data_IF_949487944823
#
_entry.id   IF_949487944823
#
_cell.length_a   1.000
_cell.length_b   1.000
_cell.length_c   1.000
_cell.angle_alpha   90.00
_cell.angle_beta   90.00
_cell.angle_gamma   90.00
#
_symmetry.space_group_name_H-M   'P 1'
#
loop_
_entity.id
_entity.type
_entity.pdbx_description
1 polymer ?
#
# COMPACT_ATOMS: atom_id res chain seq x y z
N UNK A 1 -60.67 -4.63 14.10
CA UNK A 1 -59.34 -5.80 13.86
C UNK A 1 -58.26 -4.91 13.17
N UNK A 2 -57.03 -4.04 13.89
CA UNK A 2 -56.19 -3.68 13.58
C UNK A 2 -55.33 -4.37 13.47
N UNK A 3 -54.16 -4.49 11.94
CA UNK A 3 -53.46 -5.81 11.37
C UNK A 3 -52.21 -4.44 11.92
N UNK A 4 -51.82 -4.44 12.69
CA UNK A 4 -50.41 -4.00 13.40
C UNK A 4 -49.46 -4.58 12.49
N UNK A 5 -48.50 -3.57 11.03
CA UNK A 5 -47.94 -3.62 10.73
C UNK A 5 -46.87 -3.18 11.25
N UNK A 6 -45.50 -4.81 12.46
CA UNK A 6 -44.20 -4.27 12.45
C UNK A 6 -43.34 -3.67 11.54
N UNK A 7 -43.06 -2.64 11.44
CA UNK A 7 -41.94 -2.19 10.38
C UNK A 7 -40.46 -2.16 10.79
N UNK A 8 -39.66 -3.17 10.66
CA UNK A 8 -38.24 -3.59 10.95
C UNK A 8 -37.26 -2.28 10.80
N UNK A 9 -37.26 -1.46 11.75
CA UNK A 9 -36.59 -0.46 11.47
C UNK A 9 -35.19 -0.40 11.82
N UNK A 10 -34.24 -1.54 12.15
CA UNK A 10 -32.92 -1.76 11.78
C UNK A 10 -32.78 -1.42 10.76
N UNK A 11 -32.38 -0.51 10.39
CA UNK A 11 -31.12 -0.15 8.99
C UNK A 11 -29.71 -0.50 9.09
N UNK A 12 -29.55 -1.04 10.42
CA UNK A 12 -27.91 -0.63 10.75
C UNK A 12 -27.59 -2.18 10.41
N UNK A 13 -26.52 -2.79 9.64
CA UNK A 13 -26.34 -3.97 9.41
C UNK A 13 -25.00 -3.79 10.20
N UNK A 14 -25.20 -5.53 10.83
CA UNK A 14 -24.16 -6.25 11.69
C UNK A 14 -23.76 -6.74 10.77
N UNK A 15 -21.96 -6.90 10.95
CA UNK A 15 -20.58 -7.58 10.59
C UNK A 15 -20.44 -8.65 11.13
N UNK A 16 -20.65 -10.13 11.58
CA UNK A 16 -19.83 -11.05 12.39
C UNK A 16 -18.48 -11.52 11.70
N UNK A 17 -17.78 -11.20 11.99
CA UNK A 17 -15.94 -11.59 11.44
C UNK A 17 -15.73 -12.53 11.10
N UNK A 18 -15.93 -13.35 10.40
CA UNK A 18 -15.60 -14.84 10.53
C UNK A 18 -13.91 -14.96 9.51
N UNK A 19 -13.11 -15.09 10.37
CA UNK A 19 -12.10 -15.26 9.33
C UNK A 19 -11.63 -16.50 8.39
N UNK A 20 -12.42 -16.49 6.73
CA UNK A 20 -11.85 -17.37 5.92
C UNK A 20 -10.48 -17.19 5.91
N UNK A 21 -10.09 -19.11 5.79
CA UNK A 21 -8.96 -19.89 5.65
C UNK A 21 -8.17 -19.08 4.37
N UNK A 22 -8.85 -19.43 3.32
CA UNK A 22 -8.21 -18.80 1.74
C UNK A 22 -9.04 -17.66 1.26
N UNK A 23 -8.32 -16.96 1.15
CA UNK A 23 -8.73 -15.71 0.06
C UNK A 23 -7.94 -15.61 -1.27
N UNK A 24 -8.55 -15.47 -2.48
CA UNK A 24 -7.67 -15.36 -3.93
C UNK A 24 -7.73 -13.55 -4.23
N UNK A 25 -6.98 -13.43 -3.57
CA UNK A 25 -6.72 -11.54 -4.01
C UNK A 25 -5.60 -11.38 -4.41
N UNK A 26 -5.89 -10.39 -5.06
CA UNK A 26 -4.11 -9.37 -6.29
C UNK A 26 -4.50 -8.15 -5.87
N UNK A 27 -3.42 -7.59 -5.15
CA UNK A 27 -2.86 -6.20 -5.38
C UNK A 27 -3.24 -5.08 -5.95
N UNK A 28 -3.36 -5.62 -7.19
CA UNK A 28 -4.13 -5.01 -8.30
C UNK A 28 -5.48 -5.06 -8.54
N UNK A 29 -5.74 -5.87 -8.01
CA UNK A 29 -8.13 -6.02 -7.82
C UNK A 29 -8.26 -5.10 -6.55
N UNK A 30 -7.35 -5.27 -5.39
CA UNK A 30 -7.59 -4.20 -3.87
C UNK A 30 -7.08 -2.76 -4.04
N UNK A 31 -6.30 -2.71 -5.06
CA UNK A 31 -6.10 -1.29 -4.99
C UNK A 31 -6.51 -0.38 -6.13
N UNK A 32 -7.19 0.77 -5.60
CA UNK A 32 -8.08 1.43 -6.91
C UNK A 32 -7.52 1.94 -8.08
N UNK A 33 -7.99 1.86 -9.57
CA UNK A 33 -6.81 2.40 -10.13
C UNK A 33 -6.91 3.91 -10.27
N UNK A 34 -7.40 4.67 -9.50
CA UNK A 34 -7.24 6.25 -9.67
C UNK A 34 -6.08 6.49 -8.45
N UNK A 35 -5.79 5.11 -7.71
CA UNK A 35 -4.80 5.58 -6.44
C UNK A 35 -3.83 6.13 -7.33
N UNK A 36 -3.19 7.56 -6.19
CA UNK A 36 -2.24 8.19 -6.49
C UNK A 36 -0.56 7.33 -7.08
N UNK A 37 -0.45 6.16 -6.09
CA UNK A 37 1.33 5.55 -6.22
C UNK A 37 0.84 4.70 -7.52
N UNK A 38 -0.26 4.47 -7.39
CA UNK A 38 -0.50 3.73 -8.69
C UNK A 38 0.22 4.34 -10.22
N UNK A 39 -0.30 5.89 -10.14
CA UNK A 39 -0.26 5.98 -11.53
C UNK A 39 1.19 7.23 -10.92
N UNK A 40 1.87 7.53 -9.96
CA UNK A 40 3.29 7.62 -9.72
C UNK A 40 3.88 6.61 -10.30
N UNK A 41 3.61 5.27 -10.60
CA UNK A 41 4.24 3.83 -10.70
C UNK A 41 4.07 3.63 -12.27
N UNK A 42 3.29 4.17 -12.55
CA UNK A 42 2.87 4.47 -14.12
C UNK A 42 3.44 5.47 -14.77
N UNK A 43 3.61 6.60 -14.51
CA UNK A 43 3.90 7.83 -15.38
C UNK A 43 5.37 8.39 -14.48
N UNK A 44 6.43 7.75 -13.74
CA UNK A 44 7.25 7.92 -13.55
C UNK A 44 8.40 6.59 -14.06
N UNK A 45 9.55 6.60 -14.86
CA UNK A 45 10.56 5.88 -15.29
C UNK A 45 11.34 5.66 -14.13
N UNK A 46 12.13 4.79 -12.72
CA UNK A 46 12.79 4.94 -12.11
C UNK A 46 13.88 4.45 -12.21
N UNK A 47 14.17 3.67 -13.49
CA UNK A 47 15.87 3.22 -14.05
C UNK A 47 16.21 3.97 -14.26
N UNK A 48 16.48 5.53 -14.05
CA UNK A 48 17.36 6.33 -13.84
C UNK A 48 18.72 6.08 -12.20
N UNK A 49 17.74 5.89 -11.24
CA UNK A 49 18.10 5.67 -10.02
C UNK A 49 19.16 4.86 -10.21
N UNK A 50 19.17 3.35 -10.64
CA UNK A 50 19.90 2.39 -11.00
C UNK A 50 21.68 3.08 -11.69
N UNK A 51 21.71 3.85 -12.43
CA UNK A 51 23.00 4.82 -12.80
C UNK A 51 23.65 5.92 -12.15
N UNK A 52 22.40 6.53 -11.84
CA UNK A 52 22.71 7.59 -10.33
C UNK A 52 23.03 7.72 -9.27
N UNK A 53 22.46 6.02 -8.36
CA UNK A 53 23.27 5.46 -7.28
C UNK A 53 24.42 4.80 -7.27
N UNK A 54 24.71 4.03 -8.24
CA UNK A 54 25.55 3.40 -8.60
C UNK A 54 27.10 2.98 -7.87
N UNK A 55 27.64 4.63 -7.53
CA UNK A 55 28.43 5.09 -6.85
C UNK A 55 28.63 4.37 -5.47
N UNK A 56 27.58 4.72 -4.95
CA UNK A 56 27.08 4.48 -3.42
C UNK A 56 26.77 2.99 -3.30
N UNK A 57 26.57 2.21 -3.82
CA UNK A 57 26.54 0.76 -3.89
C UNK A 57 27.97 -0.09 -4.23
N UNK A 58 28.13 -1.12 -3.26
CA UNK A 58 29.28 -1.77 -2.52
C UNK A 58 29.23 -2.72 -3.91
N UNK A 59 30.08 -3.30 -4.78
CA UNK A 59 30.86 -4.38 -5.33
C UNK A 59 30.89 -5.45 -4.14
N UNK A 60 30.87 -5.56 -3.51
CA UNK A 60 31.02 -7.03 -2.63
C UNK A 60 30.40 -6.87 -1.34
N UNK A 61 30.12 -7.93 -0.79
CA UNK A 61 29.15 -8.13 0.38
C UNK A 61 28.13 -8.58 0.34
N UNK A 62 27.04 -7.66 1.55
CA UNK A 62 25.40 -8.09 1.15
C UNK A 62 25.40 -7.27 0.73
N UNK A 63 24.01 -8.34 -0.62
CA UNK A 63 23.17 -6.64 -1.22
C UNK A 63 22.45 -6.18 -0.71
N UNK A 64 22.62 -5.15 -1.16
CA UNK A 64 21.82 -3.51 -0.68
C UNK A 64 20.36 -3.54 -1.21
N UNK A 65 19.47 -3.13 -0.33
CA UNK A 65 17.93 -2.43 -0.83
C UNK A 65 18.01 -2.16 -2.23
N UNK A 66 17.11 -2.97 -3.05
CA UNK A 66 17.44 -2.03 -4.31
C UNK A 66 16.94 -0.29 -4.14
N UNK A 67 17.79 0.36 -5.22
CA UNK A 67 17.42 2.04 -4.99
C UNK A 67 16.25 2.33 -5.83
N UNK A 68 15.45 1.12 -6.55
CA UNK A 68 13.92 1.67 -6.82
C UNK A 68 13.25 1.70 -5.56
N UNK A 69 12.92 0.52 -4.90
CA UNK A 69 12.31 0.04 -3.85
C UNK A 69 13.16 1.23 -2.76
N UNK A 70 14.36 1.28 -2.23
CA UNK A 70 14.72 2.31 -1.10
C UNK A 70 14.06 3.76 -1.77
N UNK A 71 14.61 4.43 -2.84
CA UNK A 71 13.52 6.03 -2.98
C UNK A 71 12.21 5.70 -3.07
N UNK A 72 11.31 4.92 -3.52
CA UNK A 72 10.16 4.04 -3.35
C UNK A 72 9.05 4.86 -1.91
N UNK A 73 10.10 4.37 -1.07
CA UNK A 73 10.25 4.06 0.47
C UNK A 73 10.50 6.04 0.73
N UNK A 74 11.47 6.46 0.15
CA UNK A 74 11.92 7.80 0.86
C UNK A 74 10.68 8.58 -0.08
N UNK A 75 9.84 9.03 -0.80
CA UNK A 75 9.39 9.16 -1.23
C UNK A 75 7.76 9.00 -0.95
N UNK A 76 7.28 7.90 -0.22
CA UNK A 76 5.85 7.51 0.28
C UNK A 76 6.62 8.47 1.73
N UNK A 77 7.91 8.62 2.47
CA UNK A 77 7.90 8.77 3.66
C UNK A 77 7.53 10.70 3.67
N UNK A 78 7.97 11.18 2.18
CA UNK A 78 7.70 13.05 2.29
C UNK A 78 6.33 12.85 1.71
N UNK A 79 5.56 12.14 0.95
CA UNK A 79 3.97 12.24 0.53
C UNK A 79 3.24 12.61 2.03
N UNK A 80 3.56 12.02 2.68
CA UNK A 80 2.92 11.48 3.57
C UNK A 80 3.15 12.04 5.07
N UNK A 81 4.44 13.26 4.89
CA UNK A 81 4.77 13.76 5.71
C UNK A 81 5.72 13.00 7.01
N UNK A 82 6.19 11.88 6.76
CA UNK A 82 6.49 11.05 7.88
C UNK A 82 8.44 11.34 8.13
N UNK A 83 8.32 11.46 9.29
CA UNK A 83 9.86 11.83 9.89
C UNK A 83 9.90 10.84 10.66
N UNK A 84 10.01 9.74 10.47
CA UNK A 84 10.29 8.17 11.49
C UNK A 84 10.63 7.41 10.40
N UNK A 85 11.82 7.13 10.62
CA UNK A 85 11.70 5.47 9.38
C UNK A 85 11.52 4.48 10.06
N UNK A 86 10.94 4.11 11.63
CA UNK A 86 10.23 3.13 11.83
C UNK A 86 8.45 3.48 11.72
N UNK A 87 8.18 4.52 11.73
CA UNK A 87 6.80 4.67 11.62
C UNK A 87 6.67 4.30 9.44
N UNK A 88 7.67 4.94 9.19
CA UNK A 88 7.79 4.66 7.51
C UNK A 88 7.54 3.42 7.37
N UNK A 89 8.40 2.42 7.71
CA UNK A 89 8.46 0.81 7.38
C UNK A 89 7.12 0.68 7.77
N UNK A 90 6.71 0.98 9.47
CA UNK A 90 5.54 0.30 10.05
C UNK A 90 4.30 0.88 8.74
N UNK A 91 4.49 1.91 8.07
CA UNK A 91 3.69 2.62 7.66
C UNK A 91 3.42 1.59 5.96
N UNK A 92 4.63 1.46 5.33
CA UNK A 92 4.53 0.69 4.42
C UNK A 92 4.23 -0.17 4.66
N UNK A 93 4.18 -1.06 5.68
CA UNK A 93 3.49 -2.82 5.98
C UNK A 93 2.15 -2.45 6.34
N UNK A 94 1.52 -1.37 6.56
CA UNK A 94 -0.07 -1.46 6.81
C UNK A 94 -0.31 -1.34 5.47
N UNK A 95 0.09 -0.48 4.42
CA UNK A 95 -1.05 0.51 3.53
C UNK A 95 -0.94 -0.41 2.28
N UNK A 96 -1.78 -1.07 1.60
CA UNK A 96 -2.01 -2.03 0.52
C UNK A 96 -1.48 -1.17 -0.86
N UNK A 97 -2.07 -0.08 -0.75
CA UNK A 97 -1.22 0.86 -2.28
C UNK A 97 0.10 0.84 -2.31
N UNK A 98 0.74 0.93 -0.72
CA UNK A 98 2.10 1.77 -0.70
C UNK A 98 3.11 -0.10 -1.28
N UNK A 99 2.30 -0.98 -0.39
CA UNK A 99 3.07 -2.17 -0.69
C UNK A 99 2.55 -2.62 -2.25
N UNK A 100 2.19 -2.10 -3.13
CA UNK A 100 1.66 -2.36 -4.60
C UNK A 100 2.85 -1.58 -5.45
N UNK A 101 2.99 -0.17 -4.65
CA UNK A 101 4.02 0.57 -5.41
C UNK A 101 5.22 0.80 -5.47
N UNK A 102 5.43 -0.01 -4.01
CA UNK A 102 7.09 -0.43 -4.05
C UNK A 102 8.04 -2.04 -4.83
#
# INVERSE_FOLDING_TARGET
MSDNFYVNLYMQGRKEFRPKLFYELSLERLVPADNIYRKIGEELDFQFLYDSTKKYYGTEGQQSLDPVVFYKILLVGYLNSLNSDRALLQYCGNCLDIRFFI
#
